data_IF_811512376101
#
_entry.id   IF_811512376101
#
_cell.length_a   1.000
_cell.length_b   1.000
_cell.length_c   1.000
_cell.angle_alpha   90.00
_cell.angle_beta   90.00
_cell.angle_gamma   90.00
#
_symmetry.space_group_name_H-M   'P 1'
#
loop_
_entity.id
_entity.type
_entity.pdbx_description
1 polymer ?
2 non-polymer ?
3 non-polymer ?
4 water ?
#
# COMPACT_ATOMS: atom_id res chain seq x y z
N UNK A 2 7.80 4.10 -25.09
CA UNK A 2 7.20 2.78 -24.78
C UNK A 2 6.07 2.98 -23.75
N UNK A 3 6.14 2.30 -22.57
CA UNK A 3 5.05 2.47 -21.60
C UNK A 3 5.09 3.90 -21.05
N UNK A 4 3.90 4.39 -20.76
CA UNK A 4 3.75 5.69 -20.07
C UNK A 4 3.92 5.43 -18.54
N UNK A 5 4.95 6.01 -17.96
CA UNK A 5 5.23 5.89 -16.53
C UNK A 5 5.04 7.21 -15.79
N UNK A 6 4.39 8.17 -16.45
CA UNK A 6 3.89 9.33 -15.77
C UNK A 6 2.89 8.97 -14.73
N UNK A 7 3.16 9.39 -13.52
CA UNK A 7 2.27 9.17 -12.41
C UNK A 7 0.84 9.66 -12.68
N UNK A 8 0.77 10.86 -13.32
CA UNK A 8 -0.50 11.39 -13.84
C UNK A 8 -1.28 10.51 -14.81
N UNK A 9 -0.65 9.55 -15.45
CA UNK A 9 -1.29 8.67 -16.40
C UNK A 9 -1.90 7.45 -15.73
N UNK A 10 -1.47 7.16 -14.49
CA UNK A 10 -1.88 5.94 -13.83
C UNK A 10 -3.39 5.92 -13.53
N UNK A 11 -4.02 4.80 -13.95
CA UNK A 11 -5.43 4.54 -13.61
C UNK A 11 -5.56 4.11 -12.13
N UNK A 12 -6.66 4.53 -11.47
CA UNK A 12 -7.01 4.05 -10.17
C UNK A 12 -8.42 3.47 -10.14
N UNK A 13 -8.83 2.93 -8.99
CA UNK A 13 -10.07 2.20 -8.87
C UNK A 13 -11.27 3.18 -9.12
N UNK A 14 -12.02 2.93 -10.17
CA UNK A 14 -13.24 3.70 -10.43
C UNK A 14 -14.23 3.54 -9.28
N UNK A 15 -14.84 4.65 -8.84
CA UNK A 15 -15.87 4.59 -7.82
C UNK A 15 -15.45 3.90 -6.54
N UNK A 16 -14.17 4.05 -6.14
CA UNK A 16 -13.71 3.37 -4.92
C UNK A 16 -14.66 3.51 -3.75
N UNK A 17 -14.96 2.38 -3.11
CA UNK A 17 -15.95 2.17 -2.05
C UNK A 17 -15.27 1.84 -0.75
N UNK A 18 -15.15 2.89 0.09
CA UNK A 18 -14.42 2.78 1.37
C UNK A 18 -14.96 1.62 2.22
N UNK A 19 -16.28 1.51 2.30
CA UNK A 19 -16.95 0.51 3.18
C UNK A 19 -16.65 -0.91 2.77
N UNK A 20 -16.79 -1.15 1.50
CA UNK A 20 -16.36 -2.43 0.91
C UNK A 20 -14.91 -2.85 1.16
N UNK A 21 -14.01 -1.88 1.31
CA UNK A 21 -12.59 -2.08 1.49
C UNK A 21 -12.20 -2.35 2.90
N UNK A 22 -13.15 -2.09 3.86
CA UNK A 22 -12.79 -2.15 5.19
C UNK A 22 -12.52 -3.57 5.57
N UNK A 23 -11.87 -3.70 6.69
CA UNK A 23 -11.44 -4.96 7.27
C UNK A 23 -9.94 -5.25 7.05
N UNK A 24 -9.63 -6.54 7.00
CA UNK A 24 -8.27 -7.05 7.25
C UNK A 24 -7.72 -7.35 5.87
N UNK A 25 -6.52 -6.82 5.63
CA UNK A 25 -5.73 -6.98 4.36
C UNK A 25 -4.29 -7.38 4.74
N UNK A 26 -3.81 -8.48 4.16
CA UNK A 26 -2.48 -9.05 4.47
C UNK A 26 -1.62 -8.62 3.33
N UNK A 27 -0.52 -7.97 3.63
CA UNK A 27 0.31 -7.58 2.52
C UNK A 27 1.08 -8.84 2.05
N UNK A 28 1.06 -9.07 0.76
CA UNK A 28 1.69 -10.18 0.14
C UNK A 28 3.02 -9.83 -0.56
N UNK A 29 3.10 -8.57 -1.04
CA UNK A 29 4.31 -8.16 -1.70
C UNK A 29 4.42 -6.59 -1.51
N UNK A 30 5.64 -6.11 -1.69
CA UNK A 30 5.87 -4.67 -1.56
C UNK A 30 6.99 -4.26 -2.46
N UNK A 31 6.80 -3.11 -3.08
CA UNK A 31 7.91 -2.37 -3.72
C UNK A 31 8.33 -1.28 -2.69
N UNK A 32 9.60 -1.27 -2.27
CA UNK A 32 10.07 -0.40 -1.26
C UNK A 32 10.37 1.00 -1.79
N UNK A 33 10.16 2.05 -0.95
CA UNK A 33 10.71 3.39 -1.23
C UNK A 33 12.12 3.50 -0.74
N UNK A 34 12.76 4.64 -0.97
CA UNK A 34 14.05 4.87 -0.28
C UNK A 34 13.80 4.92 1.25
N UNK A 35 14.73 4.33 2.01
CA UNK A 35 14.62 4.29 3.45
C UNK A 35 13.38 3.52 3.87
N UNK A 36 13.30 2.30 3.43
CA UNK A 36 12.14 1.46 3.72
C UNK A 36 11.86 1.27 5.22
N UNK A 37 10.58 1.20 5.56
CA UNK A 37 10.15 1.09 6.95
C UNK A 37 9.47 -0.27 7.27
N UNK A 38 8.36 -0.54 6.62
CA UNK A 38 7.57 -1.74 6.84
C UNK A 38 8.31 -2.94 6.19
N UNK A 39 8.65 -3.94 7.00
CA UNK A 39 9.59 -4.95 6.56
C UNK A 39 8.92 -6.25 6.18
N UNK A 40 8.16 -6.85 7.08
CA UNK A 40 7.38 -8.02 6.77
C UNK A 40 6.34 -8.24 7.82
N UNK A 41 5.62 -9.35 7.67
CA UNK A 41 4.53 -9.71 8.60
C UNK A 41 3.45 -8.59 8.68
N UNK A 42 3.23 -7.91 7.54
CA UNK A 42 2.42 -6.70 7.49
C UNK A 42 0.97 -7.02 7.27
N UNK A 43 0.21 -6.56 8.27
CA UNK A 43 -1.19 -6.75 8.29
C UNK A 43 -1.91 -5.39 8.55
N UNK A 44 -2.81 -5.07 7.64
CA UNK A 44 -3.56 -3.81 7.65
C UNK A 44 -5.04 -4.09 8.00
N UNK A 45 -5.60 -3.15 8.75
CA UNK A 45 -7.00 -3.22 9.14
C UNK A 45 -7.59 -1.88 8.79
N UNK A 46 -8.49 -1.86 7.83
CA UNK A 46 -9.12 -0.64 7.33
C UNK A 46 -10.47 -0.42 7.99
N UNK A 47 -10.80 0.82 8.30
CA UNK A 47 -12.12 1.19 8.88
C UNK A 47 -12.66 2.42 8.20
N UNK A 48 -14.00 2.60 8.25
CA UNK A 48 -14.61 3.87 7.76
C UNK A 48 -15.58 4.37 8.88
N UNK A 49 -15.51 5.64 9.26
CA UNK A 49 -16.49 6.14 10.33
C UNK A 49 -17.73 6.72 9.63
N UNK A 50 -18.67 7.18 10.46
CA UNK A 50 -19.99 7.62 10.03
C UNK A 50 -19.90 8.79 9.11
N UNK A 51 -18.81 9.52 9.23
CA UNK A 51 -18.62 10.70 8.51
C UNK A 51 -18.09 10.37 7.08
N UNK A 52 -17.85 9.09 6.85
CA UNK A 52 -17.21 8.63 5.63
C UNK A 52 -15.72 8.71 5.59
N UNK A 53 -15.09 8.92 6.75
CA UNK A 53 -13.65 8.98 6.75
C UNK A 53 -12.98 7.62 6.96
N UNK A 54 -12.06 7.37 6.03
CA UNK A 54 -11.28 6.14 6.10
C UNK A 54 -10.05 6.34 6.99
N UNK A 55 -9.74 5.27 7.74
CA UNK A 55 -8.56 5.18 8.57
C UNK A 55 -8.07 3.72 8.56
N UNK A 56 -6.84 3.53 9.02
CA UNK A 56 -6.28 2.19 9.12
C UNK A 56 -5.28 2.08 10.24
N UNK A 57 -5.06 0.83 10.66
CA UNK A 57 -3.92 0.46 11.42
C UNK A 57 -3.13 -0.63 10.60
N UNK A 58 -1.86 -0.75 10.95
CA UNK A 58 -0.91 -1.69 10.39
C UNK A 58 -0.03 -2.17 11.52
N UNK A 59 0.05 -3.49 11.60
CA UNK A 59 1.05 -4.17 12.45
C UNK A 59 2.07 -4.96 11.57
N UNK A 60 3.33 -4.97 12.00
CA UNK A 60 4.37 -5.76 11.37
C UNK A 60 5.76 -5.46 11.88
N UNK A 61 6.71 -6.13 11.30
CA UNK A 61 8.04 -5.91 11.63
C UNK A 61 8.54 -4.67 10.85
N UNK A 62 9.13 -3.74 11.55
CA UNK A 62 9.60 -2.51 10.93
C UNK A 62 11.10 -2.41 11.09
N UNK A 63 11.72 -1.68 10.16
CA UNK A 63 13.12 -1.50 10.11
C UNK A 63 13.36 -0.17 10.85
N UNK A 64 14.00 -0.25 12.04
CA UNK A 64 14.35 0.97 12.85
C UNK A 64 15.72 1.53 12.42
N UNK A 65 16.77 0.77 12.75
CA UNK A 65 18.12 1.05 12.25
C UNK A 65 18.54 -0.05 11.26
N UNK A 66 19.53 0.26 10.42
CA UNK A 66 20.29 -0.74 9.66
C UNK A 66 20.44 -1.99 10.53
N UNK A 67 20.99 -1.78 11.73
CA UNK A 67 21.24 -2.84 12.72
C UNK A 67 19.95 -3.70 13.01
N UNK A 68 18.78 -3.06 13.12
CA UNK A 68 17.64 -3.78 13.71
C UNK A 68 16.20 -3.36 13.40
N UNK A 69 15.35 -4.34 13.69
CA UNK A 69 13.94 -4.44 13.32
C UNK A 69 13.13 -4.84 14.57
N UNK A 70 11.93 -4.28 14.68
CA UNK A 70 11.05 -4.43 15.82
C UNK A 70 9.60 -4.68 15.33
N UNK A 71 8.77 -5.31 16.18
CA UNK A 71 7.32 -5.33 15.92
C UNK A 71 6.76 -4.02 16.32
N UNK A 72 5.97 -3.43 15.43
CA UNK A 72 5.37 -2.11 15.71
C UNK A 72 3.94 -2.00 15.19
N UNK A 73 3.14 -1.21 15.88
CA UNK A 73 1.77 -0.82 15.47
C UNK A 73 1.79 0.61 14.97
N UNK A 74 1.27 0.74 13.77
CA UNK A 74 1.14 1.99 13.08
C UNK A 74 -0.31 2.34 12.91
N UNK A 75 -0.55 3.61 12.72
CA UNK A 75 -1.90 4.19 12.60
C UNK A 75 -1.87 5.23 11.44
N UNK A 76 -2.95 5.35 10.74
CA UNK A 76 -3.11 6.24 9.64
C UNK A 76 -4.56 6.70 9.44
N UNK A 77 -4.69 7.92 8.97
CA UNK A 77 -5.99 8.44 8.62
C UNK A 77 -5.90 9.07 7.26
N UNK A 78 -6.96 8.88 6.48
CA UNK A 78 -7.01 9.29 5.08
C UNK A 78 -7.88 10.49 4.82
N UNK A 79 -7.30 11.50 4.20
CA UNK A 79 -8.13 12.61 3.67
C UNK A 79 -8.49 12.42 2.20
N UNK A 80 -9.75 12.62 1.90
CA UNK A 80 -10.26 12.62 0.53
C UNK A 80 -9.65 13.64 -0.39
N UNK A 81 -9.60 13.29 -1.66
CA UNK A 81 -9.28 14.23 -2.72
C UNK A 81 -10.48 14.18 -3.67
N UNK A 82 -10.41 14.84 -4.82
CA UNK A 82 -11.53 14.80 -5.79
C UNK A 82 -11.70 13.49 -6.53
N UNK A 83 -10.64 12.66 -6.49
CA UNK A 83 -10.65 11.28 -7.02
C UNK A 83 -10.95 10.33 -5.83
N UNK A 84 -12.01 9.58 -5.94
CA UNK A 84 -12.37 8.81 -4.75
C UNK A 84 -11.37 7.67 -4.42
N UNK A 85 -10.42 7.40 -5.31
CA UNK A 85 -9.41 6.33 -5.01
C UNK A 85 -8.09 6.92 -4.58
N UNK A 86 -7.98 8.27 -4.52
CA UNK A 86 -6.72 8.90 -4.16
C UNK A 86 -6.88 9.63 -2.84
N UNK A 87 -5.96 9.39 -1.93
CA UNK A 87 -6.02 9.93 -0.59
C UNK A 87 -4.70 10.55 -0.19
N UNK A 88 -4.75 11.33 0.88
CA UNK A 88 -3.56 11.72 1.54
C UNK A 88 -3.62 10.98 2.87
N UNK A 89 -2.55 10.28 3.22
CA UNK A 89 -2.52 9.46 4.39
C UNK A 89 -1.55 10.02 5.44
N UNK A 90 -2.10 10.47 6.56
CA UNK A 90 -1.26 10.88 7.68
C UNK A 90 -1.02 9.67 8.52
N UNK A 91 0.21 9.43 8.91
CA UNK A 91 0.53 8.26 9.72
C UNK A 91 1.55 8.52 10.84
N UNK A 92 1.49 7.68 11.84
CA UNK A 92 2.39 7.67 12.96
C UNK A 92 2.37 6.31 13.63
N UNK A 93 3.32 6.11 14.55
CA UNK A 93 3.40 4.89 15.31
C UNK A 93 2.78 5.08 16.71
N UNK A 94 2.21 4.02 17.27
CA UNK A 94 1.59 4.08 18.60
C UNK A 94 2.71 4.45 19.59
N UNK A 95 3.89 3.85 19.40
CA UNK A 95 5.17 4.34 20.01
C UNK A 95 5.63 5.70 19.38
N UNK A 96 5.84 6.72 20.23
CA UNK A 96 6.22 8.11 19.81
C UNK A 96 7.42 8.28 18.83
N UNK A 97 8.43 7.44 18.96
CA UNK A 97 9.73 7.57 18.17
C UNK A 97 9.70 6.89 16.77
N UNK A 98 8.60 6.21 16.45
CA UNK A 98 8.47 5.64 15.12
C UNK A 98 8.25 6.66 13.98
N UNK A 99 8.67 6.32 12.77
CA UNK A 99 8.41 7.12 11.56
C UNK A 99 6.96 7.62 11.56
N UNK A 100 6.82 8.92 11.36
CA UNK A 100 5.54 9.51 10.98
C UNK A 100 5.64 10.37 9.72
N UNK A 101 4.50 10.64 9.15
CA UNK A 101 4.54 11.32 7.91
C UNK A 101 3.22 11.50 7.27
N UNK A 102 3.27 11.95 6.01
CA UNK A 102 2.10 12.16 5.21
C UNK A 102 2.38 11.80 3.77
N UNK A 103 1.77 10.72 3.30
CA UNK A 103 2.06 10.24 1.91
C UNK A 103 0.74 10.17 1.13
N UNK A 104 0.80 10.35 -0.15
CA UNK A 104 -0.29 10.06 -1.09
C UNK A 104 -0.48 8.53 -1.02
N UNK A 105 -1.74 8.17 -1.09
CA UNK A 105 -2.20 6.80 -0.91
C UNK A 105 -3.30 6.55 -1.95
N UNK A 106 -2.94 5.78 -2.97
CA UNK A 106 -3.81 5.53 -4.16
C UNK A 106 -4.26 4.02 -4.13
N UNK A 107 -5.55 3.79 -4.22
CA UNK A 107 -6.06 2.47 -4.43
C UNK A 107 -6.11 2.24 -5.95
N UNK A 108 -5.05 1.61 -6.43
CA UNK A 108 -4.91 1.42 -7.89
C UNK A 108 -5.91 0.49 -8.49
N UNK A 109 -6.10 -0.61 -7.78
CA UNK A 109 -7.16 -1.54 -8.13
C UNK A 109 -7.44 -2.39 -6.95
N UNK A 110 -8.67 -2.92 -6.96
CA UNK A 110 -9.18 -3.90 -5.99
C UNK A 110 -10.47 -4.50 -6.51
N UNK A 111 -10.78 -5.69 -6.01
CA UNK A 111 -12.13 -6.28 -6.16
C UNK A 111 -12.80 -6.40 -4.76
N UNK A 112 -12.20 -5.79 -3.72
CA UNK A 112 -12.69 -5.71 -2.32
C UNK A 112 -12.66 -6.99 -1.51
N UNK A 113 -12.88 -8.14 -2.17
CA UNK A 113 -13.00 -9.41 -1.49
C UNK A 113 -11.87 -10.38 -1.78
N UNK A 114 -10.91 -9.96 -2.62
CA UNK A 114 -9.73 -10.85 -2.86
C UNK A 114 -8.39 -10.12 -2.82
N UNK A 115 -8.24 -9.13 -3.68
CA UNK A 115 -6.90 -8.42 -3.81
C UNK A 115 -7.07 -6.89 -3.79
N UNK A 116 -5.96 -6.24 -3.46
CA UNK A 116 -5.85 -4.75 -3.57
C UNK A 116 -4.42 -4.43 -4.00
N UNK A 117 -4.33 -3.44 -4.85
CA UNK A 117 -3.04 -2.82 -5.18
C UNK A 117 -3.10 -1.34 -4.78
N UNK A 118 -2.17 -1.00 -3.92
CA UNK A 118 -1.90 0.39 -3.47
C UNK A 118 -0.63 0.95 -4.12
N UNK A 119 -0.49 2.27 -4.11
CA UNK A 119 0.62 2.97 -4.68
C UNK A 119 0.74 4.29 -4.03
N UNK A 120 1.99 4.69 -3.77
CA UNK A 120 2.31 6.09 -3.29
C UNK A 120 3.52 6.56 -4.09
N UNK A 121 3.42 7.77 -4.65
CA UNK A 121 4.59 8.45 -5.20
C UNK A 121 4.91 9.52 -4.19
N UNK A 122 6.05 9.43 -3.57
CA UNK A 122 6.44 10.32 -2.50
C UNK A 122 7.08 11.61 -3.10
N UNK A 123 7.65 11.43 -4.29
CA UNK A 123 8.44 12.54 -4.94
C UNK A 123 8.40 12.31 -6.39
N UNK A 124 8.02 13.35 -7.19
CA UNK A 124 8.04 13.27 -8.68
C UNK A 124 9.37 13.68 -9.26
N UNK A 125 9.76 13.03 -10.36
CA UNK A 125 10.77 13.43 -11.27
C UNK A 125 10.19 14.58 -12.15
N UNK A 126 11.10 15.42 -12.67
CA UNK A 126 10.69 16.57 -13.47
C UNK A 126 9.95 16.22 -14.74
N UNK A 127 10.07 14.97 -15.20
CA UNK A 127 9.34 14.38 -16.32
C UNK A 127 7.98 13.68 -15.92
N UNK A 128 7.52 13.82 -14.68
CA UNK A 128 6.24 13.33 -14.27
C UNK A 128 6.24 11.84 -13.83
N UNK A 129 7.36 11.20 -14.08
CA UNK A 129 7.63 9.81 -13.56
C UNK A 129 7.95 9.90 -12.05
N UNK A 130 7.80 8.78 -11.34
CA UNK A 130 8.03 8.85 -9.89
C UNK A 130 9.49 8.71 -9.51
N UNK A 131 9.98 9.56 -8.65
CA UNK A 131 11.34 9.48 -8.16
C UNK A 131 11.49 8.54 -6.98
N UNK A 132 10.48 8.47 -6.16
CA UNK A 132 10.56 7.68 -4.96
C UNK A 132 9.15 7.17 -4.75
N UNK A 133 8.94 5.89 -5.03
CA UNK A 133 7.58 5.30 -4.82
C UNK A 133 7.61 4.06 -3.92
N UNK A 134 6.44 3.77 -3.41
CA UNK A 134 6.16 2.44 -2.86
C UNK A 134 4.83 1.90 -3.25
N UNK A 135 4.69 0.53 -3.10
CA UNK A 135 3.48 -0.11 -3.49
C UNK A 135 3.36 -1.42 -2.64
N UNK A 136 2.18 -1.65 -2.13
CA UNK A 136 1.69 -2.89 -1.53
C UNK A 136 0.69 -3.59 -2.36
N UNK A 137 0.86 -4.94 -2.39
CA UNK A 137 -0.17 -5.76 -2.95
C UNK A 137 -0.74 -6.53 -1.72
N UNK A 138 -2.04 -6.48 -1.56
CA UNK A 138 -2.68 -7.05 -0.38
C UNK A 138 -3.62 -8.18 -0.86
N UNK A 139 -3.77 -9.10 0.10
CA UNK A 139 -4.70 -10.23 -0.06
C UNK A 139 -5.67 -10.32 1.15
N UNK A 140 -6.92 -10.70 0.92
CA UNK A 140 -7.82 -10.97 2.11
C UNK A 140 -7.41 -12.25 2.92
N UNK A 141 -6.72 -13.12 2.23
CA UNK A 141 -6.24 -14.45 2.71
C UNK A 141 -4.74 -14.43 2.82
N UNK A 142 -4.20 -14.69 4.02
CA UNK A 142 -2.74 -14.61 4.19
C UNK A 142 -2.00 -15.71 3.48
N UNK A 143 -2.70 -16.70 2.98
CA UNK A 143 -2.03 -17.73 2.17
C UNK A 143 -1.87 -17.40 0.68
N UNK A 144 -2.43 -16.29 0.24
CA UNK A 144 -2.10 -15.67 -1.04
C UNK A 144 -3.29 -15.55 -1.92
N UNK A 145 -3.12 -14.90 -3.07
CA UNK A 145 -4.16 -14.65 -4.05
C UNK A 145 -4.39 -15.91 -4.86
N UNK A 146 -5.62 -16.09 -5.39
CA UNK A 146 -5.88 -17.08 -6.43
C UNK A 146 -5.25 -16.63 -7.74
N UNK A 147 -4.99 -17.58 -8.64
CA UNK A 147 -4.39 -17.22 -9.87
C UNK A 147 -5.00 -16.16 -10.69
N UNK A 148 -6.35 -16.10 -10.80
CA UNK A 148 -7.00 -15.05 -11.55
C UNK A 148 -6.60 -13.59 -11.04
N UNK A 149 -6.61 -13.42 -9.72
CA UNK A 149 -6.22 -12.23 -8.97
C UNK A 149 -4.73 -11.93 -9.15
N UNK A 150 -3.91 -12.95 -8.97
CA UNK A 150 -2.44 -12.76 -9.27
C UNK A 150 -2.20 -12.19 -10.62
N UNK A 151 -2.91 -12.70 -11.63
CA UNK A 151 -2.69 -12.25 -12.97
C UNK A 151 -3.13 -10.80 -13.22
N UNK A 152 -4.25 -10.45 -12.65
CA UNK A 152 -4.72 -9.05 -12.69
C UNK A 152 -3.70 -8.13 -12.00
N UNK A 153 -3.21 -8.55 -10.86
CA UNK A 153 -2.20 -7.85 -10.03
C UNK A 153 -0.91 -7.62 -10.83
N UNK A 154 -0.36 -8.67 -11.47
CA UNK A 154 0.79 -8.49 -12.41
C UNK A 154 0.61 -7.41 -13.43
N UNK A 155 -0.50 -7.41 -14.13
CA UNK A 155 -0.79 -6.36 -15.05
C UNK A 155 -0.83 -4.97 -14.44
N UNK A 156 -1.42 -4.84 -13.25
CA UNK A 156 -1.42 -3.53 -12.56
C UNK A 156 0.02 -3.11 -12.14
N UNK A 157 0.80 -4.04 -11.60
CA UNK A 157 2.21 -3.78 -11.27
C UNK A 157 3.01 -3.28 -12.49
N UNK A 158 2.77 -3.90 -13.64
CA UNK A 158 3.34 -3.45 -14.92
C UNK A 158 2.86 -2.05 -15.30
N UNK A 159 1.57 -1.78 -15.23
CA UNK A 159 0.99 -0.47 -15.47
C UNK A 159 1.59 0.66 -14.61
N UNK A 160 2.02 0.32 -13.41
CA UNK A 160 2.73 1.25 -12.49
C UNK A 160 4.23 1.45 -12.75
N UNK A 161 4.79 0.66 -13.72
CA UNK A 161 6.16 0.62 -13.98
C UNK A 161 6.99 0.08 -12.85
N UNK A 162 6.43 -0.94 -12.18
CA UNK A 162 7.01 -1.45 -10.98
C UNK A 162 7.11 -3.03 -10.93
N UNK A 163 6.74 -3.68 -11.99
CA UNK A 163 6.52 -5.18 -12.00
C UNK A 163 7.82 -5.94 -11.68
N UNK A 164 8.97 -5.33 -11.96
CA UNK A 164 10.29 -5.98 -11.63
C UNK A 164 10.79 -5.79 -10.21
N UNK A 165 10.13 -4.94 -9.40
CA UNK A 165 10.70 -4.28 -8.28
C UNK A 165 10.05 -4.62 -6.93
N UNK A 166 9.22 -5.70 -6.92
CA UNK A 166 8.57 -6.16 -5.68
C UNK A 166 9.33 -7.27 -4.96
N UNK A 167 9.20 -7.30 -3.68
CA UNK A 167 9.56 -8.49 -2.88
C UNK A 167 8.35 -9.03 -2.15
N UNK A 168 8.40 -10.34 -1.89
CA UNK A 168 7.40 -10.94 -1.07
C UNK A 168 7.48 -10.63 0.39
N UNK A 169 6.32 -10.52 0.99
CA UNK A 169 6.13 -10.28 2.39
C UNK A 169 5.67 -11.62 3.02
N UNK A 170 6.48 -12.07 3.97
CA UNK A 170 6.24 -13.26 4.83
C UNK A 170 5.31 -12.99 5.98
N UNK A 171 4.50 -14.00 6.28
CA UNK A 171 3.69 -14.03 7.47
C UNK A 171 4.04 -15.37 8.16
N UNK A 172 4.86 -15.26 9.18
CA UNK A 172 5.47 -16.42 9.87
C UNK A 172 5.31 -16.29 11.37
N UNK A 173 4.28 -15.52 11.80
CA UNK A 173 3.97 -15.24 13.19
C UNK A 173 4.97 -14.47 14.02
N UNK A 174 5.96 -13.78 13.41
CA UNK A 174 6.92 -13.10 14.24
C UNK A 174 6.32 -12.03 15.21
N UNK A 175 5.17 -11.44 14.84
CA UNK A 175 4.48 -10.36 15.61
C UNK A 175 3.11 -10.75 16.13
X LIG B 1 2.82 14.50 -15.63
X LIG C 1 6.98 0.78 4.51
X LIG C 1 7.36 1.82 3.94
X LIG C 1 8.53 1.85 3.68
X LIG C 1 6.43 3.01 3.62
X LIG C 1 5.19 3.14 4.62
X LIG C 1 5.05 3.53 6.17
X LIG C 1 3.52 3.85 6.59
X LIG C 1 2.53 3.33 7.72
X LIG C 1 1.03 3.61 7.45
X LIG C 1 0.19 3.65 8.71
X LIG C 1 -1.06 2.90 8.70
X LIG C 1 -1.71 3.10 7.58
X LIG C 1 -2.97 2.41 7.40
X LIG C 1 -2.63 0.99 7.29
X LIG C 1 -2.25 0.45 6.18
X LIG C 1 -1.99 1.11 4.87
X LIG C 1 -1.00 0.17 4.14
X LIG C 1 0.45 0.33 4.63
X LIG C 1 1.07 1.61 4.05
X LIG C 1 0.40 1.97 2.81
#
# INVERSE_FOLDING_TARGET
GERDCRVSSFRVKENFDKARFSGTWYAMAKKDPEGLFLQDNIVAEFSVDETGQMSATAKGRVRLLNNWDVCADMVGTFTDTEDPAKFKMKYWGVASFLQKGNDDHWIVDTDYDTYAVQYSCRLLNLDGTCADSYSFVFSRDPNGLPPEAQKIVRQRQEELCLARQYRLIVHNGYC
CL CL
ODT O1 C1 O2 C2 C3 C4 C5 C6 C7 C8 C9 C10 C11 C12 C13 C14 C15 C16 C17 C18
#
